data_IF_763853677464
#
_entry.id   IF_763853677464
#
_cell.length_a   1.000
_cell.length_b   1.000
_cell.length_c   1.000
_cell.angle_alpha   90.00
_cell.angle_beta   90.00
_cell.angle_gamma   90.00
#
_symmetry.space_group_name_H-M   'P 1'
#
loop_
_entity.id
_entity.type
_entity.pdbx_description
1 polymer ?
#
# COMPACT_ATOMS: atom_id res chain seq x y z
N UNK A 1 -3.53 -6.81 -14.69
CA UNK A 1 -4.28 -6.98 -14.04
C UNK A 1 -4.40 -6.86 -13.71
N UNK A 2 -4.44 -7.02 -13.59
CA UNK A 2 -4.76 -6.73 -12.24
C UNK A 2 -5.11 -6.98 -11.48
N UNK A 3 -4.89 -6.92 -10.33
CA UNK A 3 -4.99 -6.69 -8.92
C UNK A 3 -5.75 -5.30 -8.73
N UNK A 4 -6.13 -4.57 -9.57
CA UNK A 4 -7.13 -3.43 -9.29
C UNK A 4 -8.30 -4.22 -8.39
N UNK A 5 -8.70 -5.42 -9.11
CA UNK A 5 -10.12 -5.39 -8.82
C UNK A 5 -10.62 -6.57 -7.32
N UNK A 6 -9.31 -6.58 -6.90
CA UNK A 6 -9.08 -7.36 -5.97
C UNK A 6 -8.83 -6.10 -4.14
N UNK A 7 -8.20 -4.92 -4.82
CA UNK A 7 -7.62 -4.08 -4.36
C UNK A 7 -8.92 -3.54 -3.08
N UNK A 8 -9.37 -3.51 -1.96
CA UNK A 8 -10.29 -2.38 -1.21
C UNK A 8 -9.80 -2.01 -0.50
N UNK A 9 -11.05 -1.15 0.50
CA UNK A 9 -10.71 -0.40 1.76
C UNK A 9 -10.16 -1.26 2.75
N UNK A 10 -9.65 -1.10 3.66
CA UNK A 10 -9.37 -1.85 5.08
C UNK A 10 -8.38 -2.63 5.23
N UNK A 11 -7.98 -3.06 3.53
CA UNK A 11 -6.51 -4.49 3.79
C UNK A 11 -5.59 -3.89 4.21
N UNK A 12 -4.67 -5.04 4.67
CA UNK A 12 -3.42 -4.62 5.15
C UNK A 12 -2.17 -4.54 3.96
N UNK A 13 -1.26 -3.50 4.20
CA UNK A 13 -0.04 -3.64 2.97
C UNK A 13 1.04 -4.16 3.46
N UNK A 14 1.92 -5.47 3.73
CA UNK A 14 3.11 -5.66 3.91
C UNK A 14 3.83 -5.85 3.25
N UNK A 15 5.30 -5.45 3.40
CA UNK A 15 6.18 -5.67 2.61
C UNK A 15 6.97 -7.06 1.91
N UNK A 16 8.09 -7.47 1.09
CA UNK A 16 8.12 -9.02 0.96
C UNK A 16 8.55 -9.76 2.04
N UNK A 17 9.23 -8.74 3.13
CA UNK A 17 9.24 -9.25 4.19
C UNK A 17 8.49 -9.36 5.58
N UNK A 18 6.84 -9.31 4.99
CA UNK A 18 5.96 -9.44 6.18
C UNK A 18 5.93 -8.11 7.13
N UNK A 19 6.63 -7.07 6.70
CA UNK A 19 6.95 -5.85 7.70
C UNK A 19 5.38 -5.35 7.40
N UNK A 20 5.16 -4.09 8.29
CA UNK A 20 3.53 -3.78 7.98
C UNK A 20 4.06 -2.43 7.27
N UNK A 21 3.13 -1.91 6.42
CA UNK A 21 3.50 -0.73 5.72
C UNK A 21 2.25 0.32 5.87
N UNK A 22 1.22 0.03 5.74
CA UNK A 22 -0.01 0.52 6.21
C UNK A 22 -1.42 -0.23 5.44
N UNK A 23 -2.47 0.71 5.65
CA UNK A 23 -3.53 0.17 5.24
C UNK A 23 -4.83 0.67 4.24
N UNK A 24 -5.03 0.25 3.06
CA UNK A 24 -5.91 0.91 2.03
C UNK A 24 -7.03 1.60 2.58
N UNK A 25 -7.38 3.08 2.02
CA UNK A 25 -7.85 3.89 2.22
C UNK A 25 -8.57 4.03 0.62
N UNK A 26 -7.98 3.45 -0.74
CA UNK A 26 -8.45 3.42 -1.85
C UNK A 26 -7.75 3.12 -2.45
N UNK A 27 -7.47 3.51 -3.93
CA UNK A 27 -6.64 3.56 -5.42
C UNK A 27 -6.92 4.91 -6.13
N UNK A 28 -5.95 5.77 -6.12
CA UNK A 28 -5.78 6.77 -7.02
C UNK A 28 -5.18 6.70 -8.33
N UNK A 29 -5.88 6.94 -9.25
CA UNK A 29 -4.88 6.37 -10.72
C UNK A 29 -4.47 4.86 -10.03
N UNK A 30 -2.91 5.03 -10.48
CA UNK A 30 -2.71 3.61 -10.71
C UNK A 30 -1.77 3.83 -9.38
N UNK A 31 -2.28 4.38 -8.36
CA UNK A 31 -1.41 4.61 -6.76
C UNK A 31 -2.26 4.08 -5.34
N UNK A 32 -1.42 2.65 -4.82
CA UNK A 32 -2.52 2.65 -4.01
C UNK A 32 -2.41 3.93 -2.80
N UNK A 33 -3.86 4.61 -2.46
CA UNK A 33 -3.62 5.10 -1.41
C UNK A 33 -4.19 4.71 -0.03
N UNK A 34 -3.32 4.93 0.80
CA UNK A 34 -3.13 4.27 2.06
C UNK A 34 -3.19 5.13 3.20
N UNK A 35 -4.13 4.89 4.61
CA UNK A 35 -4.79 5.55 5.16
C UNK A 35 -4.11 6.31 6.05
N UNK A 36 -4.22 7.52 6.62
CA UNK A 36 -3.90 8.41 7.41
C UNK A 36 -3.92 7.83 8.83
N UNK A 37 -4.59 7.78 9.32
CA UNK A 37 -4.57 7.05 10.49
C UNK A 37 -4.08 5.67 10.91
N UNK A 38 -3.52 5.59 9.68
CA UNK A 38 -1.96 4.13 10.00
C UNK A 38 -1.28 4.22 11.20
N UNK A 39 -1.39 3.73 12.30
CA UNK A 39 -0.06 3.81 12.99
C UNK A 39 1.64 4.11 12.45
N UNK A 40 1.65 3.86 11.25
CA UNK A 40 2.71 3.99 10.75
C UNK A 40 3.14 5.05 9.61
N UNK A 41 1.53 5.67 9.48
CA UNK A 41 1.40 6.78 8.64
C UNK A 41 2.00 8.24 9.20
N UNK A 42 2.28 8.51 10.01
CA UNK A 42 2.62 9.72 10.58
C UNK A 42 1.77 10.67 10.15
N UNK A 43 0.00 10.42 10.22
CA UNK A 43 -0.62 11.22 10.22
C UNK A 43 -0.86 11.87 8.97
N UNK A 44 -0.10 11.05 7.93
CA UNK A 44 -0.88 11.58 6.60
C UNK A 44 -1.13 10.30 5.40
N UNK A 45 -1.89 10.88 4.09
CA UNK A 45 -1.91 9.99 3.82
C UNK A 45 -0.47 9.20 2.91
N UNK A 46 -0.18 8.13 2.19
CA UNK A 46 0.81 8.14 1.66
C UNK A 46 0.32 7.14 0.31
N UNK A 47 0.83 7.31 -0.80
CA UNK A 47 0.66 6.87 -2.29
C UNK A 47 1.80 5.88 -2.34
N UNK A 48 1.29 4.65 -3.27
CA UNK A 48 2.46 3.88 -3.46
C UNK A 48 1.79 3.46 -4.80
N UNK A 49 3.18 2.72 -5.91
CA UNK A 49 3.17 2.29 -6.95
C UNK A 49 1.78 1.40 -7.11
N UNK A 50 1.30 1.35 -7.95
CA UNK A 50 0.14 -0.26 -8.02
C UNK A 50 1.09 -1.16 -8.51
N UNK A 51 1.89 -0.81 -9.16
CA UNK A 51 3.13 -1.87 -9.75
C UNK A 51 3.80 -2.47 -8.93
N UNK A 52 4.17 -2.03 -7.58
CA UNK A 52 4.92 -2.71 -6.46
C UNK A 52 4.19 -3.92 -6.13
N UNK A 53 2.94 -4.00 -6.18
CA UNK A 53 1.66 -5.19 -5.79
C UNK A 53 2.24 -6.40 -6.77
N UNK A 54 2.42 -7.92 -5.76
CA UNK A 54 2.97 -8.91 -6.22
C UNK A 54 1.74 -9.68 -6.07
N UNK A 55 1.01 -9.80 -5.04
CA UNK A 55 0.33 -10.67 -4.61
C UNK A 55 -1.15 -9.84 -4.01
N UNK A 56 -2.34 -10.60 -4.23
CA UNK A 56 -3.38 -9.98 -3.12
C UNK A 56 -3.90 -11.08 -2.60
N UNK A 57 -4.46 -11.20 -0.93
CA UNK A 57 -4.42 -12.64 -0.78
C UNK A 57 -5.91 -12.05 0.16
N UNK A 58 -6.61 -11.93 -0.16
CA UNK A 58 -7.78 -11.70 0.53
C UNK A 58 -7.49 -10.42 1.63
N UNK A 59 -6.94 -10.41 2.78
CA UNK A 59 -7.09 -8.90 3.40
C UNK A 59 -5.73 -8.32 3.46
N UNK A 60 -5.25 -9.12 2.66
CA UNK A 60 -3.26 -8.19 3.11
C UNK A 60 -3.21 -8.75 1.39
N UNK A 61 -2.41 -7.18 1.30
CA UNK A 61 -1.42 -7.06 -0.15
C UNK A 61 -0.01 -7.27 0.16
N UNK A 62 0.48 -7.73 -0.52
CA UNK A 62 1.80 -7.99 -0.51
C UNK A 62 2.66 -7.25 -1.56
N UNK A 63 3.69 -6.75 -1.47
CA UNK A 63 4.10 -6.34 -1.71
C UNK A 63 6.11 -6.44 -2.41
N UNK A 64 6.45 -6.31 -3.59
CA UNK A 64 7.71 -6.69 -4.34
C UNK A 64 8.79 -6.47 -3.38
N UNK A 65 8.74 -5.13 -2.37
CA UNK A 65 10.06 -4.79 -1.80
C UNK A 65 10.04 -4.96 -0.32
N UNK A 66 10.50 -4.86 0.87
CA UNK A 66 10.64 -4.78 1.91
C UNK A 66 9.78 -3.73 2.44
N UNK A 67 9.12 -3.61 3.71
CA UNK A 67 8.52 -2.52 4.31
C UNK A 67 9.62 -1.45 4.28
N UNK A 68 10.62 -1.47 4.68
CA UNK A 68 11.39 -0.55 4.83
C UNK A 68 11.33 0.37 3.85
N UNK A 69 11.66 -0.25 2.72
CA UNK A 69 11.92 -0.02 1.14
C UNK A 69 10.98 0.87 0.53
N UNK A 70 9.65 0.08 1.44
CA UNK A 70 8.68 0.47 0.91
C UNK A 70 8.18 1.81 0.80
N UNK A 71 8.76 2.21 2.55
CA UNK A 71 8.73 3.50 3.24
C UNK A 71 8.96 4.78 2.76
N UNK A 72 10.28 4.13 1.66
CA UNK A 72 10.99 4.93 1.58
C UNK A 72 10.17 5.50 -0.34
N UNK A 73 10.06 4.64 -0.46
CA UNK A 73 9.31 5.14 -1.70
C UNK A 73 7.71 5.68 -1.86
N UNK A 74 7.33 5.92 -0.82
CA UNK A 74 5.69 6.09 -1.02
C UNK A 74 5.52 7.89 -0.72
N UNK A 75 4.85 8.49 -1.44
CA UNK A 75 4.98 9.93 -0.84
C UNK A 75 3.06 10.29 -0.63
N UNK A 76 3.79 11.94 0.00
CA UNK A 76 2.46 11.89 0.33
C UNK A 76 1.19 12.80 -0.45
N UNK A 77 1.79 13.00 -1.68
CA UNK A 77 0.73 13.37 -2.57
C UNK A 77 0.62 12.23 -3.87
N UNK A 78 -0.56 12.48 -4.43
CA UNK A 78 -0.91 11.72 -5.38
C UNK A 78 0.17 12.94 -6.67
N UNK A 79 0.66 11.71 -7.75
CA UNK A 79 0.90 12.27 -8.89
C UNK A 79 -0.08 12.62 -9.77
#
# INVERSE_FOLDING_TARGET
MMFVEQIKEGQKVIGADGGHVGTIDGLSGQLLKLKKNDPDSGGAHHYLDLGLVVAVEGDTIRLIVPAAEAKERWSEAAE
#
